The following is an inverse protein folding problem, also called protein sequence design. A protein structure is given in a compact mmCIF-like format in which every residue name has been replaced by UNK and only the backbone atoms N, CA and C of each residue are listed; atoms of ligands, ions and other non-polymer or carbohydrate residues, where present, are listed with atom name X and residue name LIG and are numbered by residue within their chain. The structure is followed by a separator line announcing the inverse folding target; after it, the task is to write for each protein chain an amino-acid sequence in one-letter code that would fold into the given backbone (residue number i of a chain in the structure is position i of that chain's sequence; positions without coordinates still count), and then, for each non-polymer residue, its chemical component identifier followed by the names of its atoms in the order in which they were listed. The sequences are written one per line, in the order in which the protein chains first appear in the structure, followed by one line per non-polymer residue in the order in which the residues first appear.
data_IF_178313509219
#
_entry.id   IF_178313509219
#
_cell.length_a   1.000
_cell.length_b   1.000
_cell.length_c   1.000
_cell.angle_alpha   90.00
_cell.angle_beta   90.00
_cell.angle_gamma   90.00
#
_symmetry.space_group_name_H-M   'P 1'
#
loop_
_entity.id
_entity.type
_entity.pdbx_description
1 polymer ?
#
# COMPACT_ATOMS: atom_id res chain seq x y z
N UNK A 1 -40.18 -28.06 -4.25
CA UNK A 1 -41.26 -28.60 -5.38
C UNK A 1 -40.32 -29.28 -5.82
N UNK A 2 -40.45 -30.52 -6.72
CA UNK A 2 -39.68 -31.35 -7.19
C UNK A 2 -39.47 -31.63 -8.61
N UNK A 3 -38.05 -31.56 -9.21
CA UNK A 3 -38.10 -31.97 -10.84
C UNK A 3 -38.84 -32.29 -11.79
N UNK A 4 -38.25 -32.89 -13.28
CA UNK A 4 -36.63 -32.67 -13.42
C UNK A 4 -36.60 -32.88 -15.27
N UNK A 5 -35.14 -32.74 -16.07
CA UNK A 5 -34.96 -33.71 -16.67
C UNK A 5 -33.83 -33.93 -17.04
N UNK A 6 -33.53 -35.47 -16.94
CA UNK A 6 -32.14 -35.88 -16.63
C UNK A 6 -31.73 -35.55 -18.38
N UNK A 7 -30.27 -35.14 -18.91
CA UNK A 7 -29.48 -35.74 -19.74
C UNK A 7 -27.77 -35.78 -19.71
N UNK A 8 -27.51 -37.60 -19.60
CA UNK A 8 -26.29 -37.60 -19.06
C UNK A 8 -25.27 -37.16 -20.29
N UNK A 9 -24.07 -36.18 -20.16
CA UNK A 9 -23.10 -36.84 -20.69
C UNK A 9 -21.46 -35.99 -20.13
N UNK A 10 -20.63 -36.77 -19.67
CA UNK A 10 -18.97 -36.60 -19.72
C UNK A 10 -18.74 -35.50 -18.96
N UNK A 11 -18.19 -36.07 -17.46
CA UNK A 11 -17.10 -35.29 -16.58
C UNK A 11 -16.09 -36.19 -17.00
N UNK A 12 -15.72 -35.16 -18.37
CA UNK A 12 -13.79 -35.45 -18.34
C UNK A 12 -13.49 -34.24 -19.65
N UNK A 13 -13.29 -33.03 -19.18
CA UNK A 13 -12.56 -31.74 -19.62
C UNK A 13 -12.53 -30.85 -18.44
N UNK A 14 -12.31 -30.59 -17.16
CA UNK A 14 -12.01 -29.68 -16.38
C UNK A 14 -10.18 -29.94 -16.16
N UNK A 15 -9.13 -29.89 -16.46
CA UNK A 15 -7.88 -29.68 -16.04
C UNK A 15 -6.74 -29.63 -17.20
N UNK A 16 -7.26 -28.75 -17.59
CA UNK A 16 -5.70 -27.95 -19.35
C UNK A 16 -5.45 -26.76 -18.54
N UNK A 17 -4.56 -26.54 -17.74
CA UNK A 17 -3.63 -25.48 -17.78
C UNK A 17 -2.58 -25.87 -16.92
N UNK A 18 -1.59 -25.67 -17.85
CA UNK A 18 0.04 -26.58 -17.79
C UNK A 18 0.70 -25.07 -16.84
N UNK A 19 0.69 -24.57 -16.39
CA UNK A 19 1.03 -22.80 -16.13
C UNK A 19 1.00 -22.67 -14.65
N UNK A 20 1.49 -23.04 -13.48
CA UNK A 20 2.38 -23.15 -12.28
C UNK A 20 3.80 -23.37 -12.01
N UNK A 21 4.67 -22.72 -11.79
CA UNK A 21 6.26 -22.85 -11.38
C UNK A 21 6.35 -24.04 -10.89
N UNK A 22 5.13 -24.07 -9.55
CA UNK A 22 4.96 -25.13 -8.36
C UNK A 22 4.52 -26.86 -9.09
N UNK A 23 4.06 -27.02 -10.40
CA UNK A 23 3.71 -28.32 -10.67
C UNK A 23 5.36 -28.49 -11.60
N UNK A 24 5.72 -28.14 -12.48
CA UNK A 24 7.42 -27.94 -13.02
C UNK A 24 8.28 -28.55 -12.09
N UNK A 25 8.17 -27.96 -10.55
CA UNK A 25 8.85 -28.09 -9.20
C UNK A 25 8.80 -29.47 -8.73
N UNK A 26 7.52 -29.71 -8.76
CA UNK A 26 7.08 -30.90 -8.21
C UNK A 26 6.86 -32.38 -8.91
N UNK A 27 7.00 -32.36 -10.51
CA UNK A 27 7.49 -33.35 -11.25
C UNK A 27 8.77 -33.76 -11.36
N UNK A 28 9.56 -32.63 -10.93
CA UNK A 28 11.44 -32.88 -11.24
C UNK A 28 11.66 -33.49 -9.87
N UNK A 29 10.75 -33.21 -8.81
CA UNK A 29 10.79 -33.55 -7.41
C UNK A 29 11.10 -34.69 -6.94
N UNK A 30 9.46 -35.13 -7.43
CA UNK A 30 9.15 -36.27 -7.60
C UNK A 30 9.63 -37.45 -8.48
N UNK A 31 10.29 -37.44 -9.45
CA UNK A 31 11.10 -37.88 -10.58
C UNK A 31 12.42 -38.59 -9.93
N UNK A 32 12.78 -37.58 -8.58
CA UNK A 32 14.32 -37.76 -7.95
C UNK A 32 13.81 -38.95 -7.03
N UNK A 33 12.92 -38.57 -6.39
CA UNK A 33 12.88 -39.07 -4.79
C UNK A 33 11.63 -40.41 -5.07
N UNK A 34 10.97 -40.41 -6.26
CA UNK A 34 10.05 -41.27 -6.55
C UNK A 34 9.45 -42.35 -7.64
N UNK A 35 10.78 -43.13 -7.89
CA UNK A 35 10.81 -44.01 -8.77
C UNK A 35 12.58 -45.11 -8.41
N UNK A 36 12.41 -46.20 -8.23
CA UNK A 36 13.54 -47.37 -8.29
C UNK A 36 12.82 -47.86 -9.53
N UNK A 37 13.07 -47.37 -10.48
CA UNK A 37 13.02 -48.08 -12.18
C UNK A 37 14.60 -48.00 -12.79
N UNK A 38 15.11 -48.63 -12.30
CA UNK A 38 17.07 -49.37 -13.15
C UNK A 38 17.80 -48.00 -13.41
N UNK A 39 18.95 -48.59 -12.77
CA UNK A 39 20.38 -48.61 -13.25
C UNK A 39 20.51 -47.55 -13.89
N UNK A 40 21.41 -46.26 -13.38
CA UNK A 40 23.08 -45.69 -13.42
C UNK A 40 23.47 -44.25 -12.90
N UNK A 41 23.16 -44.28 -11.87
CA UNK A 41 23.86 -43.29 -11.23
C UNK A 41 23.79 -43.52 -9.75
N UNK A 42 25.59 -43.40 -9.43
CA UNK A 42 26.40 -43.97 -8.35
C UNK A 42 25.84 -42.77 -7.43
N UNK A 43 25.55 -43.74 -5.72
CA UNK A 43 24.85 -43.08 -4.59
C UNK A 43 25.94 -41.48 -4.28
N UNK A 44 26.92 -41.60 -4.98
CA UNK A 44 27.68 -40.34 -4.98
C UNK A 44 27.52 -39.18 -5.61
N UNK A 45 26.69 -39.40 -6.85
CA UNK A 45 26.07 -38.99 -8.01
C UNK A 45 24.34 -38.46 -7.67
N UNK A 46 23.97 -38.82 -7.53
CA UNK A 46 22.31 -38.43 -6.19
C UNK A 46 22.49 -37.37 -5.24
N UNK A 47 23.72 -37.77 -4.45
CA UNK A 47 24.32 -36.44 -3.27
C UNK A 47 24.72 -35.11 -4.13
N UNK A 48 26.10 -35.55 -5.32
CA UNK A 48 25.92 -34.21 -5.99
C UNK A 48 25.06 -33.89 -6.80
N UNK A 49 23.82 -34.31 -7.41
CA UNK A 49 22.72 -33.90 -8.21
C UNK A 49 21.69 -32.76 -6.64
N UNK A 50 21.37 -33.48 -5.85
CA UNK A 50 20.71 -32.92 -4.62
C UNK A 50 21.34 -31.43 -4.05
N UNK A 51 22.68 -31.74 -3.76
CA UNK A 51 23.46 -30.36 -3.40
C UNK A 51 23.61 -29.41 -4.71
N UNK A 52 23.59 -29.68 -6.05
CA UNK A 52 23.37 -28.91 -7.19
C UNK A 52 21.89 -28.07 -7.06
N UNK A 53 20.98 -28.69 -7.04
CA UNK A 53 19.40 -28.70 -7.14
C UNK A 53 19.40 -27.71 -5.79
N UNK A 54 19.88 -27.62 -4.92
CA UNK A 54 19.90 -26.98 -4.07
C UNK A 54 20.50 -25.64 -3.78
N UNK A 55 21.35 -25.49 -4.58
CA UNK A 55 22.49 -24.04 -5.07
C UNK A 55 21.53 -23.22 -6.07
N UNK A 56 20.69 -24.35 -6.88
CA UNK A 56 19.85 -23.73 -8.25
C UNK A 56 18.36 -23.07 -7.39
N UNK A 57 17.99 -23.88 -6.74
CA UNK A 57 17.00 -23.04 -5.51
C UNK A 57 17.25 -21.79 -4.54
N UNK A 58 18.45 -21.79 -4.44
CA UNK A 58 18.64 -20.79 -3.24
C UNK A 58 19.26 -19.72 -4.48
N UNK A 59 19.69 -19.78 -5.78
CA UNK A 59 19.62 -18.54 -6.70
C UNK A 59 17.99 -18.16 -7.40
N UNK A 60 17.62 -19.20 -7.71
CA UNK A 60 16.20 -18.93 -8.13
C UNK A 60 15.29 -17.85 -6.68
N UNK A 61 15.32 -18.57 -5.36
CA UNK A 61 15.10 -17.94 -4.26
C UNK A 61 15.38 -16.34 -4.10
N UNK A 62 17.12 -16.03 -4.29
CA UNK A 62 17.29 -15.15 -3.71
C UNK A 62 16.95 -14.04 -5.65
N UNK A 63 16.79 -14.19 -6.77
CA UNK A 63 16.76 -13.57 -7.60
C UNK A 63 14.90 -13.29 -7.98
N UNK A 64 14.27 -14.17 -7.31
CA UNK A 64 12.89 -14.43 -7.55
C UNK A 64 12.27 -12.98 -5.72
N UNK A 65 13.19 -13.24 -4.61
CA UNK A 65 13.21 -12.13 -3.59
C UNK A 65 13.87 -10.78 -4.06
N UNK A 66 14.92 -10.28 -4.90
CA UNK A 66 15.43 -9.70 -5.46
C UNK A 66 14.18 -8.63 -6.27
N UNK A 67 14.41 -9.27 -6.95
CA UNK A 67 13.09 -9.01 -8.01
C UNK A 67 11.47 -8.89 -7.86
N UNK A 68 11.32 -9.47 -6.83
CA UNK A 68 9.74 -9.05 -5.76
C UNK A 68 10.21 -7.73 -4.77
N UNK A 69 11.53 -7.73 -4.26
CA UNK A 69 11.91 -6.34 -3.63
C UNK A 69 11.19 -5.22 -4.32
N UNK A 70 11.81 -5.28 -5.77
CA UNK A 70 12.40 -4.00 -6.64
C UNK A 70 10.72 -4.13 -7.17
N UNK A 71 9.94 -4.43 -7.45
CA UNK A 71 8.54 -4.51 -7.90
C UNK A 71 8.19 -4.18 -6.95
N UNK A 72 8.03 -4.23 -5.56
CA UNK A 72 7.23 -3.92 -4.25
C UNK A 72 7.81 -2.67 -3.97
N UNK A 73 8.81 -1.94 -4.26
CA UNK A 73 9.71 -0.82 -4.14
C UNK A 73 8.48 0.07 -5.27
N UNK A 74 8.79 0.05 -6.27
CA UNK A 74 7.78 0.28 -7.44
C UNK A 74 6.60 0.65 -6.92
N UNK A 75 5.97 0.01 -6.82
CA UNK A 75 4.15 -0.31 -6.16
C UNK A 75 4.14 0.42 -5.19
N UNK A 76 5.27 1.09 -4.64
CA UNK A 76 5.17 1.77 -2.98
C UNK A 76 5.46 3.09 -3.38
N UNK A 77 6.17 3.51 -4.45
CA UNK A 77 6.61 4.92 -5.72
C UNK A 77 5.35 5.48 -5.90
N UNK A 78 4.69 5.90 -4.64
CA UNK A 78 3.81 7.45 -5.08
C UNK A 78 4.83 8.11 -5.47
N UNK A 79 4.74 9.29 -6.43
CA UNK A 79 5.47 9.89 -6.79
C UNK A 79 6.15 11.20 -5.88
N UNK A 80 5.61 10.89 -4.95
CA UNK A 80 5.44 11.80 -3.77
C UNK A 80 5.77 11.13 -2.28
N UNK A 81 7.09 10.88 -2.14
CA UNK A 81 7.23 10.10 -0.59
C UNK A 81 7.41 10.84 0.38
N UNK A 82 7.38 12.09 0.48
CA UNK A 82 7.47 12.61 1.46
C UNK A 82 7.68 14.48 1.29
N UNK A 83 7.66 15.24 2.21
CA UNK A 83 7.78 16.49 2.22
C UNK A 83 9.33 16.75 1.20
N UNK A 84 10.34 16.06 1.43
CA UNK A 84 11.67 16.48 0.48
C UNK A 84 11.50 16.38 -0.67
N UNK A 85 10.32 15.76 -1.34
CA UNK A 85 9.90 15.38 -2.45
C UNK A 85 9.71 16.72 -3.07
N UNK A 86 8.56 17.20 -1.94
CA UNK A 86 7.74 18.11 -2.22
C UNK A 86 9.15 19.61 -2.36
N UNK A 87 9.81 19.59 -1.64
CA UNK A 87 10.87 20.71 -1.85
C UNK A 87 11.76 21.10 -3.22
N UNK A 88 11.91 19.16 -3.69
CA UNK A 88 13.00 19.03 -4.54
C UNK A 88 12.01 19.38 -5.65
N UNK A 89 10.79 19.06 -6.34
CA UNK A 89 10.14 19.26 -7.27
C UNK A 89 9.53 20.96 -7.33
N UNK A 90 8.98 21.07 -8.06
CA UNK A 90 8.65 22.65 -8.44
C UNK A 90 7.12 22.89 -8.84
N UNK A 91 6.53 21.88 -8.32
CA UNK A 91 5.08 21.57 -8.48
C UNK A 91 3.96 22.72 -7.58
N UNK A 92 2.98 22.63 -7.74
CA UNK A 92 1.95 23.55 -6.88
C UNK A 92 1.75 22.67 -5.54
N UNK A 93 1.79 23.49 -4.43
CA UNK A 93 1.34 22.69 -3.18
C UNK A 93 0.04 23.26 -2.74
N UNK A 94 -1.11 22.11 -2.35
CA UNK A 94 -2.31 22.92 -1.86
C UNK A 94 -2.40 22.84 -0.07
N UNK A 95 -3.07 23.97 0.21
CA UNK A 95 -3.25 24.10 1.70
C UNK A 95 -4.22 24.30 2.53
N UNK A 96 -4.98 24.21 3.83
CA UNK A 96 -6.16 24.42 4.37
C UNK A 96 -5.68 26.26 4.55
N UNK A 97 -6.84 26.65 4.02
CA UNK A 97 -7.20 28.32 4.25
C UNK A 97 -7.27 28.76 5.85
N UNK A 98 -5.90 29.35 6.77
CA UNK A 98 -5.86 29.58 7.83
C UNK A 98 -5.29 28.75 8.72
N UNK A 99 -4.98 27.34 8.40
CA UNK A 99 -3.83 26.20 8.80
C UNK A 99 -2.38 26.76 8.97
N UNK A 100 -2.06 26.07 10.20
CA UNK A 100 -0.73 25.96 10.53
C UNK A 100 0.44 25.54 9.19
N UNK A 101 0.00 25.06 8.75
CA UNK A 101 0.59 24.31 7.17
C UNK A 101 0.30 25.67 6.48
N UNK A 102 0.34 26.80 6.35
CA UNK A 102 0.80 28.17 4.93
C UNK A 102 2.14 28.36 6.01
N UNK A 103 2.44 28.56 7.53
CA UNK A 103 3.39 29.34 8.12
C UNK A 103 4.56 28.05 8.18
N UNK A 104 4.27 26.69 8.13
CA UNK A 104 5.02 25.41 8.53
C UNK A 104 5.51 25.15 6.88
N UNK A 105 5.31 25.52 6.47
CA UNK A 105 5.22 25.53 4.85
C UNK A 105 6.24 26.41 4.25
N UNK A 106 6.25 27.70 4.42
CA UNK A 106 6.76 28.82 4.31
C UNK A 106 7.96 29.15 5.11
N UNK A 107 7.60 28.58 6.28
CA UNK A 107 8.57 29.50 7.43
C UNK A 107 9.58 28.55 7.70
N UNK A 108 9.60 26.94 8.10
CA UNK A 108 10.04 25.69 8.29
C UNK A 108 10.74 24.48 7.25
N UNK A 109 9.90 24.71 6.23
CA UNK A 109 10.20 24.07 4.75
C UNK A 109 11.07 25.26 3.66
N UNK A 110 10.81 26.28 3.61
CA UNK A 110 11.61 27.07 2.71
C UNK A 110 10.34 26.96 1.21
N UNK A 111 9.39 26.38 1.58
CA UNK A 111 9.01 26.30 0.04
C UNK A 111 8.05 27.72 -0.14
N UNK A 112 8.40 28.69 -1.23
CA UNK A 112 8.04 29.92 -2.81
C UNK A 112 6.36 30.04 -1.88
N UNK A 113 6.29 31.09 -1.40
CA UNK A 113 4.55 31.41 -1.44
C UNK A 113 4.30 31.31 -2.73
N UNK A 114 4.46 31.91 -3.63
CA UNK A 114 4.09 31.68 -5.28
C UNK A 114 3.21 30.00 -5.81
N UNK A 115 4.21 28.99 -4.95
CA UNK A 115 3.73 27.32 -5.18
C UNK A 115 2.68 26.91 -4.30
N UNK A 116 2.22 27.97 -3.16
CA UNK A 116 1.24 27.22 -2.23
C UNK A 116 -0.23 27.70 -2.54
N UNK A 117 -0.73 27.16 -2.84
CA UNK A 117 -2.25 27.31 -3.65
C UNK A 117 -3.21 27.39 -2.10
N UNK A 118 -4.26 28.32 -1.98
CA UNK A 118 -5.33 28.45 -0.79
C UNK A 118 -6.31 27.23 -0.81
N UNK A 119 -6.87 26.73 -0.26
CA UNK A 119 -8.19 25.73 -0.84
C UNK A 119 -9.05 25.66 0.46
N UNK A 120 -10.37 26.16 0.65
CA UNK A 120 -10.90 26.20 1.80
C UNK A 120 -11.96 25.02 1.87
N UNK A 121 -12.18 24.41 0.88
CA UNK A 121 -13.31 23.51 1.30
C UNK A 121 -13.04 21.59 0.49
N UNK A 122 -12.90 20.51 1.28
CA UNK A 122 -12.80 19.31 0.41
C UNK A 122 -13.07 18.87 -0.63
N UNK A 123 -13.99 20.14 -1.05
CA UNK A 123 -14.48 19.51 -2.36
C UNK A 123 -13.26 20.16 -3.27
N UNK A 124 -12.75 21.57 -3.00
CA UNK A 124 -12.13 22.06 -3.43
C UNK A 124 -10.56 21.42 -3.79
N UNK A 125 -10.23 20.85 -2.65
CA UNK A 125 -8.93 19.48 -2.22
C UNK A 125 -8.95 18.85 -3.57
N UNK A 126 -10.03 18.36 -3.72
CA UNK A 126 -10.31 17.13 -4.47
C UNK A 126 -10.54 17.35 -5.70
N UNK A 127 -10.84 18.88 -6.20
CA UNK A 127 -10.82 19.43 -7.74
C UNK A 127 -9.54 19.93 -7.79
N UNK A 128 -8.80 20.11 -7.06
CA UNK A 128 -7.36 20.97 -7.57
C UNK A 128 -6.38 20.09 -7.66
N UNK A 129 -6.74 18.56 -6.79
CA UNK A 129 -5.91 17.43 -7.45
C UNK A 129 -5.99 16.26 -9.23
N UNK A 130 -7.60 16.63 -9.06
CA UNK A 130 -8.39 16.13 -9.99
C UNK A 130 -7.72 16.07 -11.21
N UNK A 131 -8.00 18.49 -11.43
CA UNK A 131 -7.54 18.53 -12.52
C UNK A 131 -5.88 19.02 -12.88
N UNK A 132 -5.13 18.56 -11.65
CA UNK A 132 -3.29 18.20 -11.73
C UNK A 132 -3.47 19.86 -11.28
N UNK A 133 -3.92 21.01 -10.82
CA UNK A 133 -3.29 22.12 -10.40
C UNK A 133 -2.36 22.08 -9.26
N UNK A 134 -2.51 21.18 -8.29
CA UNK A 134 -1.56 20.96 -7.20
C UNK A 134 -0.94 19.59 -7.69
N UNK A 135 -0.11 19.13 -7.16
CA UNK A 135 0.85 18.12 -7.12
C UNK A 135 0.51 17.35 -5.45
N UNK A 136 0.01 18.10 -4.82
CA UNK A 136 -0.41 17.48 -2.97
C UNK A 136 -1.35 18.69 -2.49
N UNK A 137 -1.59 18.21 -1.43
CA UNK A 137 -2.45 18.87 -0.26
C UNK A 137 -1.79 18.45 1.02
N UNK A 138 -1.25 19.39 1.65
CA UNK A 138 -0.56 19.48 2.94
C UNK A 138 -2.04 19.98 4.17
N UNK A 139 -2.17 18.68 5.08
CA UNK A 139 -3.31 19.31 6.26
C UNK A 139 -3.10 18.70 7.46
N UNK A 140 -3.36 18.80 8.28
CA UNK A 140 -3.69 17.39 9.60
C UNK A 140 -4.26 16.76 9.26
N UNK A 141 -3.45 15.32 10.06
CA UNK A 141 -4.18 14.10 10.11
C UNK A 141 -5.07 14.25 9.89
N UNK A 142 -5.88 14.37 11.73
CA UNK A 142 -8.06 14.14 10.98
C UNK A 142 -8.22 14.90 9.65
N UNK A 143 -7.75 15.73 9.82
CA UNK A 143 -8.91 16.28 8.31
C UNK A 143 -8.92 15.24 7.27
N UNK A 144 -7.12 14.85 6.52
CA UNK A 144 -6.76 14.41 5.24
C UNK A 144 -7.63 12.93 6.08
N UNK A 145 -7.53 12.17 7.52
CA UNK A 145 -8.39 10.49 7.42
C UNK A 145 -9.90 10.82 7.32
N UNK A 146 -9.92 12.57 7.45
CA UNK A 146 -11.76 12.66 6.85
C UNK A 146 -12.23 12.40 6.04
N UNK A 147 -11.07 13.31 5.03
CA UNK A 147 -10.98 13.63 3.70
C UNK A 147 -10.82 12.09 2.67
N UNK A 148 -10.39 11.24 2.91
CA UNK A 148 -10.01 9.72 2.35
C UNK A 148 -11.07 9.00 2.93
N UNK A 149 -12.15 8.99 3.96
CA UNK A 149 -12.91 8.72 4.34
C UNK A 149 -14.41 8.94 3.15
N UNK A 150 -14.21 9.99 2.61
CA UNK A 150 -15.48 10.46 1.98
C UNK A 150 -15.22 10.36 0.22
N UNK A 151 -13.91 10.31 -0.27
CA UNK A 151 -13.20 10.33 -1.21
C UNK A 151 -12.24 9.39 -1.78
N UNK A 152 -12.33 8.25 -2.26
CA UNK A 152 -11.39 6.90 -2.21
C UNK A 152 -10.19 7.03 -3.80
N UNK A 153 -10.40 8.11 -4.62
CA UNK A 153 -9.28 8.07 -5.21
C UNK A 153 -7.99 8.99 -5.17
N UNK A 154 -8.27 8.55 -3.61
CA UNK A 154 -6.60 9.82 -3.30
C UNK A 154 -5.99 8.55 -2.23
N UNK A 155 -4.70 9.24 -2.00
CA UNK A 155 -3.82 8.00 -0.94
C UNK A 155 -3.05 9.55 -0.26
N UNK A 156 -2.93 9.17 1.25
CA UNK A 156 -1.44 9.55 1.95
C UNK A 156 -0.40 9.13 2.19
N UNK A 157 0.40 10.24 1.50
CA UNK A 157 1.58 9.78 1.45
C UNK A 157 2.10 9.92 3.05
N UNK A 158 3.39 8.71 2.87
CA UNK A 158 3.90 8.16 4.29
C UNK A 158 5.43 8.45 4.29
N UNK A 159 5.94 8.92 5.07
CA UNK A 159 5.83 9.50 6.64
C UNK A 159 5.37 10.68 7.11
N UNK A 160 4.28 10.85 7.71
CA UNK A 160 4.03 12.05 8.63
C UNK A 160 5.28 13.00 8.95
N UNK A 161 5.53 14.09 8.84
CA UNK A 161 6.70 14.82 8.97
C UNK A 161 6.42 15.80 10.23
N UNK A 162 5.52 16.00 10.51
CA UNK A 162 5.27 16.72 11.71
C UNK A 162 4.48 15.78 13.37
N UNK A 163 4.93 16.11 14.16
CA UNK A 163 4.05 15.70 15.30
C UNK A 163 3.63 16.90 15.84
N UNK A 164 2.39 17.36 15.64
CA UNK A 164 1.30 18.47 15.52
C UNK A 164 0.81 17.60 16.99
N UNK A 165 0.17 18.15 17.97
CA UNK A 165 -0.70 17.81 19.11
C UNK A 165 -1.92 18.82 19.20
N UNK A 166 -3.51 18.50 19.69
CA UNK A 166 -4.00 19.16 19.57
C UNK A 166 -4.32 19.74 21.32
N UNK A 167 -4.77 20.67 21.56
CA UNK A 167 -4.82 20.65 23.16
C UNK A 167 -6.05 21.83 23.52
N UNK A 168 -6.78 22.09 24.72
CA UNK A 168 -7.65 22.65 25.34
C UNK A 168 -6.94 24.22 26.12
N UNK A 169 -7.39 25.16 25.54
CA UNK A 169 -6.26 26.54 26.04
C UNK A 169 -7.48 27.02 26.81
N UNK A 170 -6.66 27.44 28.23
CA UNK A 170 -7.93 27.72 29.40
C UNK A 170 -7.03 29.11 30.00
N UNK A 171 -7.93 30.15 30.30
CA UNK A 171 -7.04 31.60 31.16
C UNK A 171 -5.84 30.99 32.53
N UNK A 172 -4.78 31.65 32.56
CA UNK A 172 -3.69 31.71 33.41
C UNK A 172 -4.46 31.21 34.55
N UNK A 173 -3.79 30.54 35.41
CA UNK A 173 -4.35 29.78 36.79
C UNK A 173 -5.77 29.19 36.66
N UNK A 174 -6.62 29.22 35.97
CA UNK A 174 -7.73 28.80 35.97
C UNK A 174 -7.92 26.93 36.65
N UNK A 175 -8.05 26.70 37.49
CA UNK A 175 -8.45 25.24 38.18
C UNK A 175 -8.96 23.88 37.02
N UNK A 176 -9.54 24.45 36.16
CA UNK A 176 -9.97 24.00 34.95
C UNK A 176 -8.95 23.16 34.16
N UNK A 177 -8.08 23.86 33.87
CA UNK A 177 -6.94 23.38 33.09
C UNK A 177 -6.46 21.50 34.05
N UNK A 178 -6.68 21.81 35.31
CA UNK A 178 -5.55 20.22 35.49
C UNK A 178 -6.90 19.79 35.49
N UNK A 179 -7.91 19.70 35.91
CA UNK A 179 -9.42 19.24 36.27
C UNK A 179 -9.44 18.10 34.39
N UNK A 180 -9.59 19.32 33.51
CA UNK A 180 -9.76 18.64 32.03
C UNK A 180 -8.33 17.56 31.84
N UNK A 181 -6.90 18.37 32.18
CA UNK A 181 -6.06 17.08 31.88
C UNK A 181 -6.10 16.11 32.27
N UNK A 182 -6.92 16.15 33.82
CA UNK A 182 -6.93 14.58 34.28
C UNK A 182 -7.19 13.67 33.88
N UNK A 183 -8.94 14.42 33.23
CA UNK A 183 -10.01 13.62 32.82
C UNK A 183 -9.16 12.99 31.43
N UNK A 184 -8.81 13.84 30.71
CA UNK A 184 -8.51 12.98 29.36
C UNK A 184 -7.38 12.37 29.62
N UNK A 185 -6.33 12.16 30.28
CA UNK A 185 -5.61 11.83 30.94
C UNK A 185 -6.22 9.73 31.21
N UNK A 186 -7.44 10.11 31.95
CA UNK A 186 -8.37 9.40 32.82
C UNK A 186 -8.69 8.15 31.71
N UNK A 187 -9.12 8.93 30.33
CA UNK A 187 -10.25 8.62 29.13
C UNK A 187 -8.96 7.99 28.39
N UNK A 188 -7.84 8.23 28.03
CA UNK A 188 -6.82 7.97 27.40
C UNK A 188 -6.17 6.22 27.85
N UNK A 189 -6.20 6.09 29.66
CA UNK A 189 -6.08 5.03 30.24
C UNK A 189 -6.97 4.05 29.75
N UNK A 190 -8.13 4.30 30.19
CA UNK A 190 -9.21 3.30 30.02
C UNK A 190 -9.62 3.14 28.73
N UNK A 191 -8.83 3.37 27.48
CA UNK A 191 -9.18 3.22 26.26
C UNK A 191 -10.42 3.81 25.72
N UNK A 192 -11.55 4.72 26.40
CA UNK A 192 -12.38 5.33 26.05
C UNK A 192 -12.09 6.38 24.66
N UNK A 193 -10.72 7.11 24.65
CA UNK A 193 -10.64 8.12 23.75
C UNK A 193 -10.30 7.07 22.35
N UNK A 194 -10.14 5.88 22.43
CA UNK A 194 -10.01 5.23 21.41
C UNK A 194 -11.02 5.26 20.69
N UNK A 195 -12.26 4.82 21.27
CA UNK A 195 -13.30 4.22 20.97
C UNK A 195 -14.05 5.37 20.63
N UNK A 196 -14.04 6.36 21.13
CA UNK A 196 -14.21 7.78 20.99
C UNK A 196 -13.88 8.13 19.11
N UNK A 197 -12.39 8.23 18.96
CA UNK A 197 -11.69 8.12 18.06
C UNK A 197 -12.20 7.50 16.92
N UNK A 198 -12.33 6.15 17.23
CA UNK A 198 -12.54 5.24 16.05
C UNK A 198 -14.10 5.09 15.69
N UNK A 199 -15.29 5.33 16.74
CA UNK A 199 -16.44 5.86 16.50
C UNK A 199 -16.52 7.19 15.61
N UNK A 200 -15.41 8.22 15.85
CA UNK A 200 -16.09 9.22 14.65
C UNK A 200 -15.47 9.22 13.64
N UNK A 201 -14.32 8.46 13.12
CA UNK A 201 -13.83 7.84 11.76
C UNK A 201 -14.30 6.66 11.22
N UNK A 202 -15.29 5.73 11.93
CA UNK A 202 -15.86 4.61 11.81
C UNK A 202 -16.85 4.82 10.20
N UNK A 203 -17.11 6.43 9.67
CA UNK A 203 -17.84 6.69 8.93
C UNK A 203 -17.30 6.43 7.51
N UNK A 204 -17.59 5.04 6.50
CA UNK A 204 -16.75 4.95 5.45
C UNK A 204 -15.09 5.28 5.32
N UNK A 205 -14.68 3.81 5.95
CA UNK A 205 -13.08 3.27 4.95
C UNK A 205 -13.79 3.23 3.50
N UNK A 206 -12.93 4.00 2.72
CA UNK A 206 -13.25 3.63 1.34
C UNK A 206 -12.54 2.11 1.41
N UNK A 207 -13.41 1.15 1.44
CA UNK A 207 -13.15 -0.38 0.99
C UNK A 207 -12.19 -0.30 0.22
N UNK A 208 -11.18 -1.63 0.27
CA UNK A 208 -10.68 -2.13 -0.78
C UNK A 208 -11.53 -2.29 -1.65
N UNK A 209 -12.48 -1.44 -2.03
CA UNK A 209 -12.38 -1.47 -3.52
C UNK A 209 -11.08 -1.26 -4.31
N UNK A 210 -10.40 -2.41 -4.47
CA UNK A 210 -10.33 -2.34 -6.05
C UNK A 210 -11.27 -1.50 -6.95
N UNK A 211 -11.32 -0.17 -6.86
CA UNK A 211 -11.02 0.63 -8.12
C UNK A 211 -10.72 -0.70 -8.67
N UNK A 212 -11.18 -1.03 -9.68
CA UNK A 212 -10.94 -2.12 -10.45
C UNK A 212 -9.05 -2.11 -10.59
N UNK A 213 -8.63 -3.18 -9.98
CA UNK A 213 -6.90 -3.30 -9.83
C UNK A 213 -7.44 -4.04 -11.16
N UNK A 214 -6.51 -3.02 -12.14
CA UNK A 214 -5.30 -3.33 -13.01
C UNK A 214 -4.36 -3.57 -12.08
N UNK A 215 -5.05 -5.05 -11.61
CA UNK A 215 -4.08 -5.69 -11.52
C UNK A 215 -3.06 -5.83 -12.18
N UNK A 216 -1.86 -4.85 -12.29
CA UNK A 216 -0.57 -4.82 -13.48
C UNK A 216 -0.29 -5.99 -13.46
N UNK A 217 -1.17 -6.27 -14.56
CA UNK A 217 -0.53 -7.27 -15.73
C UNK A 217 0.49 -6.83 -16.02
N UNK A 218 1.94 -7.50 -15.68
CA UNK A 218 3.20 -6.67 -16.43
C UNK A 218 2.94 -6.79 -17.98
N UNK A 219 2.52 -5.80 -18.92
CA UNK A 219 2.07 -5.95 -19.91
C UNK A 219 2.52 -6.58 -21.05
N UNK A 220 2.29 -7.49 -21.58
CA UNK A 220 3.07 -8.26 -22.41
C UNK A 220 4.32 -7.45 -23.36
N UNK A 221 4.30 -6.16 -23.12
CA UNK A 221 5.01 -5.19 -23.59
C UNK A 221 6.65 -5.37 -23.48
N UNK A 222 6.28 -5.68 -21.56
CA UNK A 222 8.21 -5.78 -21.12
C UNK A 222 8.25 -7.21 -21.13
N UNK A 223 7.64 -8.17 -21.55
CA UNK A 223 8.49 -9.55 -22.44
C UNK A 223 8.68 -9.61 -22.79
N UNK A 224 9.32 -8.38 -24.25
CA UNK A 224 9.18 -8.52 -25.46
C UNK A 224 11.07 -8.73 -26.40
N UNK A 225 11.28 -8.17 -24.71
CA UNK A 225 12.96 -8.94 -25.23
C UNK A 225 13.43 -10.13 -24.72
N UNK A 226 12.30 -10.84 -24.08
CA UNK A 226 12.01 -12.61 -23.99
C UNK A 226 12.31 -13.12 -25.46
N UNK A 227 11.65 -12.76 -26.14
CA UNK A 227 11.01 -12.76 -27.49
C UNK A 227 12.27 -12.82 -28.69
N UNK A 228 12.92 -11.85 -28.41
CA UNK A 228 13.92 -11.96 -29.64
C UNK A 228 15.71 -13.03 -28.84
N UNK A 229 15.33 -13.60 -27.87
CA UNK A 229 16.54 -14.37 -27.53
C UNK A 229 16.13 -16.18 -28.18
#
# INVERSE_FOLDING_TARGET
MFQPQNLHLDLYDLNSSPCTPYFACRFSFSTIFGAPRENTVSTLGRIVLLIWLFVILIITSSYTASLTSFLTVQQLASSIQGIESLVTSNDAIGYQVGSFAENYLFEEVNIAKSRLVPLGSPEEYADALEQGRVAAVVDERPYVDQFLSNYCGFQKVVPEFTKSGWGFAFPRDSPLAIDMSTAILQLSENGELEKIHKKRLNRKVCGGQSSEADSEQLQLKSFWGLFLI
#
